data_IF_664803018878
#
_entry.id   IF_664803018878
#
_cell.length_a   1.000
_cell.length_b   1.000
_cell.length_c   1.000
_cell.angle_alpha   90.00
_cell.angle_beta   90.00
_cell.angle_gamma   90.00
#
_symmetry.space_group_name_H-M   'P 1'
#
loop_
_entity.id
_entity.type
_entity.pdbx_description
1 polymer ?
#
# COMPACT_ATOMS: atom_id res chain seq x y z
N UNK A 1 6.35 -25.21 -76.04
CA UNK A 1 5.87 -23.81 -75.88
C UNK A 1 5.34 -24.01 -74.62
N UNK A 2 6.21 -23.81 -73.77
CA UNK A 2 7.18 -22.42 -72.99
C UNK A 2 6.09 -21.52 -72.30
N UNK A 3 5.45 -21.97 -70.49
CA UNK A 3 4.77 -20.73 -70.28
C UNK A 3 5.20 -21.17 -68.87
N UNK A 4 6.06 -20.34 -68.21
CA UNK A 4 7.05 -20.31 -66.96
C UNK A 4 5.64 -19.25 -65.98
N UNK A 5 5.09 -20.02 -64.86
CA UNK A 5 4.25 -19.33 -64.18
C UNK A 5 5.32 -19.21 -62.62
N UNK A 6 5.50 -17.94 -62.34
CA UNK A 6 6.08 -17.23 -61.27
C UNK A 6 5.74 -17.76 -60.28
N UNK A 7 5.99 -18.19 -59.13
CA UNK A 7 5.78 -18.65 -57.84
C UNK A 7 6.59 -17.00 -57.01
N UNK A 8 5.37 -16.37 -56.24
CA UNK A 8 5.70 -15.07 -55.48
C UNK A 8 5.20 -15.98 -53.92
N UNK A 9 6.84 -16.46 -53.19
CA UNK A 9 7.01 -16.51 -52.24
C UNK A 9 6.46 -15.39 -51.55
N UNK A 10 5.49 -15.26 -50.33
CA UNK A 10 5.43 -14.24 -49.55
C UNK A 10 5.69 -15.07 -48.22
N UNK A 11 6.67 -14.97 -47.91
CA UNK A 11 7.25 -15.52 -46.26
C UNK A 11 7.46 -14.20 -45.58
N UNK A 12 5.81 -13.95 -44.98
CA UNK A 12 5.66 -12.74 -44.10
C UNK A 12 5.85 -13.97 -42.90
N UNK A 13 7.24 -14.33 -41.94
CA UNK A 13 7.08 -14.84 -40.73
C UNK A 13 7.42 -13.62 -39.96
N UNK A 14 5.91 -13.44 -39.83
CA UNK A 14 5.74 -12.61 -38.40
C UNK A 14 5.48 -13.45 -36.73
N UNK A 15 6.77 -13.89 -36.59
CA UNK A 15 7.13 -14.74 -35.78
C UNK A 15 6.51 -13.74 -34.14
N UNK A 16 5.11 -13.83 -33.93
CA UNK A 16 4.64 -13.45 -32.76
C UNK A 16 4.85 -14.31 -31.89
N UNK A 17 6.17 -13.95 -30.64
CA UNK A 17 6.39 -15.35 -29.93
C UNK A 17 4.88 -14.95 -29.03
N UNK A 18 4.22 -16.08 -29.00
CA UNK A 18 2.65 -16.13 -28.03
C UNK A 18 3.45 -15.76 -27.03
N UNK A 19 2.89 -14.62 -25.95
CA UNK A 19 2.90 -14.41 -24.85
C UNK A 19 2.13 -15.52 -23.66
N UNK A 20 2.68 -15.84 -22.65
CA UNK A 20 1.96 -16.35 -22.09
C UNK A 20 0.74 -16.14 -21.61
N UNK A 21 -1.06 -16.59 -22.08
CA UNK A 21 -1.61 -15.83 -22.30
C UNK A 21 -2.04 -15.55 -20.60
N UNK A 22 -2.02 -16.31 -19.86
CA UNK A 22 -2.83 -16.82 -18.45
C UNK A 22 -2.13 -16.15 -17.40
N UNK A 23 -0.70 -16.38 -16.80
CA UNK A 23 -0.37 -15.35 -15.67
C UNK A 23 -0.51 -14.28 -15.90
N UNK A 24 0.18 -13.40 -17.38
CA UNK A 24 0.01 -12.36 -17.69
C UNK A 24 -1.57 -11.33 -17.19
N UNK A 25 -2.49 -12.02 -17.91
CA UNK A 25 -3.61 -11.67 -18.19
C UNK A 25 -4.11 -11.51 -16.81
N UNK A 26 -4.06 -12.43 -16.01
CA UNK A 26 -4.61 -12.59 -14.48
C UNK A 26 -4.09 -11.49 -13.59
N UNK A 27 -2.58 -11.20 -13.52
CA UNK A 27 -1.90 -9.94 -13.04
C UNK A 27 -2.40 -9.20 -13.21
N UNK A 28 -2.15 -8.63 -15.01
CA UNK A 28 -2.99 -7.32 -14.87
C UNK A 28 -4.41 -7.15 -14.40
N UNK A 29 -5.43 -7.79 -14.41
CA UNK A 29 -6.71 -7.79 -14.05
C UNK A 29 -6.84 -7.18 -12.63
N UNK A 30 -5.85 -8.41 -12.02
CA UNK A 30 -5.85 -7.94 -10.35
C UNK A 30 -5.01 -6.66 -10.23
N UNK A 31 -4.00 -5.95 -11.01
CA UNK A 31 -3.48 -4.64 -10.83
C UNK A 31 -4.71 -3.87 -11.54
N UNK A 32 -5.40 -3.65 -12.31
CA UNK A 32 -6.44 -2.84 -12.72
C UNK A 32 -7.09 -3.11 -11.73
N UNK A 33 -7.63 -4.30 -11.03
CA UNK A 33 -8.84 -3.86 -10.23
C UNK A 33 -8.75 -3.60 -8.62
N UNK A 34 -7.06 -3.36 -7.90
CA UNK A 34 -6.61 -3.61 -6.47
C UNK A 34 -5.70 -2.43 -6.69
N UNK A 35 -4.87 -1.75 -7.48
CA UNK A 35 -4.18 -0.63 -7.45
C UNK A 35 -4.63 0.64 -6.77
N UNK A 36 -5.64 1.16 -7.02
CA UNK A 36 -6.34 2.18 -6.30
C UNK A 36 -6.38 1.48 -4.45
N UNK A 37 -6.46 0.81 -4.18
CA UNK A 37 -7.03 0.48 -2.84
C UNK A 37 -4.98 0.30 -2.32
N UNK A 38 -4.69 -0.65 -2.62
CA UNK A 38 -2.70 -0.30 -2.57
C UNK A 38 -2.35 0.78 -2.25
N UNK A 39 -2.73 1.79 -3.56
CA UNK A 39 -2.02 3.09 -3.20
C UNK A 39 -2.31 4.26 -2.42
N UNK A 40 -3.59 3.51 -2.00
CA UNK A 40 -4.48 4.05 -0.77
C UNK A 40 -3.72 3.64 0.78
N UNK A 41 -3.75 2.65 0.63
CA UNK A 41 -2.97 2.16 2.01
C UNK A 41 -1.39 2.42 1.85
N UNK A 42 -0.65 2.49 0.90
CA UNK A 42 0.71 2.88 0.48
C UNK A 42 0.60 4.72 1.21
N UNK A 43 0.17 5.26 0.59
CA UNK A 43 -0.42 6.57 0.83
C UNK A 43 -0.81 7.22 2.34
N UNK A 44 -1.76 6.32 2.79
CA UNK A 44 -2.07 6.37 4.35
C UNK A 44 -0.18 6.05 5.24
N UNK A 45 0.79 4.55 4.81
CA UNK A 45 1.88 4.93 5.47
C UNK A 45 2.99 5.64 4.91
N UNK A 46 2.84 6.54 4.00
CA UNK A 46 3.89 7.70 3.83
C UNK A 46 3.67 8.61 3.51
N UNK A 47 2.46 9.38 3.57
CA UNK A 47 1.70 10.30 3.45
C UNK A 47 2.79 11.33 2.21
N UNK A 48 3.45 10.43 0.99
CA UNK A 48 4.20 10.80 -0.07
C UNK A 48 3.46 9.94 -1.11
N UNK A 49 2.87 10.98 -2.54
CA UNK A 49 1.75 10.22 -3.33
C UNK A 49 3.63 9.32 -4.24
N UNK A 50 4.32 10.16 -4.57
CA UNK A 50 5.67 9.25 -5.00
C UNK A 50 5.78 8.47 -4.24
N UNK A 51 6.13 8.73 -3.31
CA UNK A 51 6.93 7.36 -1.96
C UNK A 51 5.53 5.93 -2.14
N UNK A 52 4.52 6.29 -2.33
CA UNK A 52 3.17 5.60 -2.36
C UNK A 52 3.24 4.97 -3.36
N UNK A 53 3.30 5.50 -5.23
CA UNK A 53 2.99 4.61 -6.24
C UNK A 53 4.80 4.12 -6.26
N UNK A 54 5.88 4.49 -5.98
CA UNK A 54 7.09 3.53 -5.52
C UNK A 54 7.13 2.14 -4.75
N UNK A 55 6.26 2.35 -3.97
CA UNK A 55 6.05 0.91 -2.86
C UNK A 55 5.10 0.39 -3.19
N UNK A 56 3.87 0.50 -3.99
CA UNK A 56 3.22 -0.12 -4.60
C UNK A 56 3.81 -0.98 -5.47
N UNK A 57 4.22 -0.14 -6.82
CA UNK A 57 5.42 -0.94 -7.93
C UNK A 57 6.12 -2.27 -7.63
N UNK A 58 7.19 -1.42 -6.43
CA UNK A 58 8.08 -2.70 -5.63
C UNK A 58 7.15 -3.63 -4.71
N UNK A 59 5.95 -3.26 -4.21
CA UNK A 59 5.36 -4.55 -3.80
C UNK A 59 4.55 -5.13 -5.28
N UNK A 60 4.03 -4.43 -5.68
CA UNK A 60 3.71 -5.62 -7.93
C UNK A 60 5.18 -6.21 -8.02
N UNK A 61 5.78 -5.66 -8.47
CA UNK A 61 7.33 -6.25 -9.30
C UNK A 61 7.42 -7.49 -8.43
N UNK A 62 7.79 -7.10 -6.92
CA UNK A 62 7.72 -8.44 -5.96
C UNK A 62 6.44 -9.70 -6.41
N UNK A 63 5.07 -9.38 -5.98
CA UNK A 63 4.33 -10.32 -6.51
C UNK A 63 4.40 -11.18 -7.49
N UNK A 64 4.89 -10.18 -8.71
CA UNK A 64 4.57 -10.90 -9.96
C UNK A 64 5.71 -12.49 -10.16
N UNK A 65 6.93 -11.87 -9.28
CA UNK A 65 7.78 -13.30 -9.35
C UNK A 65 7.47 -14.86 -8.69
N UNK A 66 6.22 -14.59 -7.53
CA UNK A 66 5.77 -15.59 -6.89
C UNK A 66 3.84 -15.61 -7.35
N UNK A 67 3.63 -15.08 -8.76
CA UNK A 67 2.27 -14.75 -9.13
C UNK A 67 1.71 -16.15 -9.43
N UNK A 68 2.28 -16.78 -10.10
CA UNK A 68 1.93 -18.65 -10.62
C UNK A 68 1.37 -18.88 -9.40
N UNK A 69 1.79 -18.87 -8.35
CA UNK A 69 2.03 -19.77 -6.84
C UNK A 69 0.50 -18.68 -6.48
N UNK A 70 0.18 -17.67 -6.18
CA UNK A 70 -0.64 -16.93 -5.50
C UNK A 70 -1.72 -16.85 -6.27
N UNK A 71 -2.08 -16.70 -7.21
CA UNK A 71 -3.19 -16.18 -8.68
C UNK A 71 -4.68 -16.85 -8.05
N UNK A 72 -4.36 -18.43 -7.58
CA UNK A 72 -5.30 -19.31 -7.61
C UNK A 72 -6.21 -19.09 -6.47
N UNK A 73 -5.40 -18.55 -5.27
CA UNK A 73 -5.67 -18.64 -4.15
C UNK A 73 -5.93 -17.37 -2.93
N UNK A 74 -6.48 -16.03 -3.93
CA UNK A 74 -6.72 -15.02 -2.84
C UNK A 74 -5.38 -14.10 -3.52
N UNK A 75 -4.32 -13.65 -4.13
CA UNK A 75 -3.60 -12.94 -4.13
C UNK A 75 -3.48 -11.95 -3.09
N UNK A 76 -4.05 -10.96 -3.10
CA UNK A 76 -4.63 -10.06 -1.84
C UNK A 76 -3.92 -9.76 -0.84
N UNK A 77 -3.95 -10.24 0.11
CA UNK A 77 -3.66 -10.13 1.29
C UNK A 77 -2.22 -10.50 1.16
N UNK A 78 -1.84 -11.78 0.10
CA UNK A 78 -0.04 -11.83 -0.14
C UNK A 78 0.40 -10.49 -0.56
N UNK A 79 -0.42 -9.76 -1.53
CA UNK A 79 0.62 -8.76 -2.25
C UNK A 79 0.19 -7.36 -0.86
N UNK A 80 -0.43 -7.36 -0.27
CA UNK A 80 -0.89 -6.28 1.05
C UNK A 80 0.37 -6.69 2.17
N UNK A 81 0.78 -7.81 2.20
CA UNK A 81 1.77 -8.59 3.58
C UNK A 81 3.06 -7.94 2.51
N UNK A 82 3.36 -8.20 1.28
CA UNK A 82 4.45 -7.45 0.37
C UNK A 82 4.73 -5.97 0.66
N UNK A 83 3.56 -5.25 0.55
CA UNK A 83 3.65 -3.74 0.49
C UNK A 83 4.35 -3.54 1.90
N UNK A 84 3.36 -3.97 3.24
CA UNK A 84 3.66 -3.63 4.58
C UNK A 84 4.74 -3.77 4.68
N UNK A 85 5.55 -5.38 4.29
CA UNK A 85 6.97 -5.84 5.03
C UNK A 85 8.46 -4.76 4.29
N UNK A 86 7.84 -4.66 2.55
CA UNK A 86 8.20 -3.46 2.23
C UNK A 86 8.45 -1.88 2.50
N UNK A 87 7.48 -1.62 3.05
CA UNK A 87 7.59 -0.50 3.37
C UNK A 87 8.05 -0.50 5.16
N UNK A 88 7.87 -1.57 5.82
CA UNK A 88 8.99 -2.07 7.02
C UNK A 88 10.53 -1.91 6.68
N UNK A 89 10.50 -2.21 5.64
CA UNK A 89 12.24 -2.59 5.30
C UNK A 89 12.33 -1.14 4.68
N UNK A 90 12.00 -0.45 3.86
CA UNK A 90 12.49 1.20 3.93
C UNK A 90 12.43 2.09 5.57
N UNK A 91 11.61 1.60 6.28
CA UNK A 91 11.14 2.58 7.43
C UNK A 91 12.96 2.30 8.35
N UNK A 92 13.04 0.82 8.69
CA UNK A 92 14.09 0.80 9.25
C UNK A 92 15.78 0.92 8.56
N UNK A 93 15.92 0.83 7.54
CA UNK A 93 16.70 1.67 6.27
C UNK A 93 17.20 3.20 6.64
N UNK A 94 15.68 3.93 6.26
CA UNK A 94 16.10 5.35 6.75
C UNK A 94 16.11 5.97 8.27
N UNK A 95 15.89 5.13 9.27
CA UNK A 95 15.96 5.08 10.57
C UNK A 95 16.82 4.62 11.35
N UNK A 96 17.67 3.80 10.87
CA UNK A 96 18.67 3.35 11.60
C UNK A 96 20.10 4.32 11.82
N UNK A 97 19.55 5.79 10.75
CA UNK A 97 20.65 6.67 10.83
C UNK A 97 20.59 7.70 11.15
N UNK A 98 19.31 8.11 11.25
CA UNK A 98 18.58 9.94 11.42
C UNK A 98 18.08 9.96 12.80
N UNK A 99 18.32 11.19 13.64
CA UNK A 99 17.62 11.59 14.41
C UNK A 99 16.37 11.71 14.55
N UNK A 100 14.94 11.62 15.42
CA UNK A 100 13.88 11.81 15.44
C UNK A 100 13.73 13.40 15.64
N UNK A 101 13.71 13.95 13.79
CA UNK A 101 12.89 15.20 13.37
C UNK A 101 11.59 14.76 13.52
N UNK A 102 11.07 15.51 14.55
CA UNK A 102 9.91 15.97 14.42
C UNK A 102 9.53 17.05 13.11
N UNK A 103 8.57 16.28 12.71
CA UNK A 103 7.93 17.45 11.45
C UNK A 103 8.65 17.45 10.42
N UNK A 104 8.03 16.56 9.49
CA UNK A 104 8.24 17.34 7.80
C UNK A 104 6.49 17.74 7.76
N UNK A 105 6.65 18.81 6.80
CA UNK A 105 5.46 19.60 5.83
C UNK A 105 4.90 18.93 5.91
N UNK A 106 3.32 18.41 5.90
CA UNK A 106 2.20 17.96 5.69
C UNK A 106 1.83 18.40 4.53
N UNK A 107 1.65 18.33 3.30
CA UNK A 107 0.86 18.14 1.86
C UNK A 107 -0.33 17.84 2.37
N UNK A 108 -1.57 18.77 1.77
CA UNK A 108 -3.30 18.74 1.90
C UNK A 108 -3.55 17.61 0.93
N UNK A 109 -4.10 16.37 1.33
CA UNK A 109 -4.73 15.97 0.78
C UNK A 109 -6.36 16.15 -0.23
N UNK A 110 -6.32 16.10 -1.17
CA UNK A 110 -7.85 16.35 -1.87
C UNK A 110 -9.29 15.77 -1.27
N UNK A 111 -10.09 16.42 -1.39
CA UNK A 111 -11.69 16.16 -0.58
C UNK A 111 -12.50 15.13 -1.00
N UNK A 112 -13.03 14.59 -0.30
CA UNK A 112 -14.52 13.93 -0.20
C UNK A 112 -14.84 13.39 1.03
N UNK A 113 -16.42 13.40 1.12
CA UNK A 113 -16.95 13.74 2.07
C UNK A 113 -17.20 12.63 3.15
N UNK A 114 -17.09 12.90 4.68
CA UNK A 114 -17.05 11.38 5.90
C UNK A 114 -16.20 10.49 6.02
N UNK A 115 -15.98 10.01 4.99
CA UNK A 115 -14.69 9.08 5.02
C UNK A 115 -13.13 9.92 4.87
N UNK A 116 -13.22 10.81 5.04
CA UNK A 116 -11.82 11.55 4.69
C UNK A 116 -11.66 12.08 6.07
N UNK A 117 -12.38 12.35 6.92
CA UNK A 117 -12.17 13.10 8.08
C UNK A 117 -11.34 12.14 9.11
N UNK A 118 -11.55 10.49 9.08
CA UNK A 118 -10.78 9.72 9.47
C UNK A 118 -9.44 9.45 9.05
N UNK A 119 -9.50 9.32 7.65
CA UNK A 119 -8.06 9.47 6.80
C UNK A 119 -7.38 10.35 7.32
N UNK A 120 -7.85 11.80 7.07
CA UNK A 120 -7.41 13.09 6.85
C UNK A 120 -6.69 13.00 8.65
N UNK A 121 -7.59 12.65 9.84
CA UNK A 121 -6.99 12.55 11.23
C UNK A 121 -6.06 11.63 11.24
N UNK A 122 -6.12 10.38 10.88
CA UNK A 122 -4.91 9.31 10.51
C UNK A 122 -3.42 10.11 10.06
N UNK A 123 -3.97 10.66 9.17
CA UNK A 123 -2.77 11.10 8.45
C UNK A 123 -1.64 12.75 9.41
N UNK A 124 -2.94 13.20 10.03
CA UNK A 124 -2.27 14.52 11.02
C UNK A 124 -1.40 13.42 12.58
N UNK A 125 -1.45 12.43 12.67
CA UNK A 125 -0.93 11.44 13.16
C UNK A 125 0.58 11.24 13.29
N UNK A 126 1.61 11.71 14.50
CA UNK A 126 2.87 11.01 13.92
C UNK A 126 3.05 9.97 13.24
N UNK A 127 4.22 10.00 12.44
CA UNK A 127 4.52 8.85 11.75
C UNK A 127 4.53 7.50 12.34
N UNK A 128 4.99 7.39 13.44
CA UNK A 128 5.45 6.32 14.07
C UNK A 128 3.61 5.60 14.66
N UNK A 129 2.58 6.83 15.71
CA UNK A 129 1.75 6.64 15.53
C UNK A 129 0.87 6.24 14.65
N UNK A 130 0.96 6.65 13.25
CA UNK A 130 -0.20 6.36 11.80
C UNK A 130 0.80 4.85 11.55
N UNK A 131 1.71 4.65 10.81
CA UNK A 131 1.75 3.60 11.18
C UNK A 131 1.90 2.32 11.80
N UNK A 132 1.66 2.66 13.21
CA UNK A 132 0.89 1.39 14.18
C UNK A 132 -0.18 1.59 13.92
N UNK A 133 -1.21 2.30 13.79
CA UNK A 133 -2.07 1.88 13.54
C UNK A 133 -3.05 1.65 11.83
N UNK A 134 -2.49 1.91 11.49
CA UNK A 134 -2.67 1.23 9.68
C UNK A 134 -1.72 -0.30 9.67
N UNK A 135 -0.78 -0.74 10.27
CA UNK A 135 -0.36 -2.31 10.69
C UNK A 135 -1.62 -2.34 11.19
N UNK A 136 -1.95 -1.99 12.66
CA UNK A 136 -2.50 -2.88 13.50
C UNK A 136 -4.40 -2.44 13.09
N UNK A 137 -4.76 -1.71 12.55
CA UNK A 137 -6.83 -1.50 12.18
C UNK A 137 -6.60 -1.74 10.92
N UNK A 138 -5.92 -1.02 10.34
CA UNK A 138 -6.10 -1.12 8.11
C UNK A 138 -5.42 -3.09 8.19
N UNK A 139 -4.59 -2.76 8.69
CA UNK A 139 -3.68 -4.42 7.68
C UNK A 139 -3.87 -5.43 8.65
N UNK A 140 -4.70 -5.32 10.16
CA UNK A 140 -5.07 -6.47 10.77
C UNK A 140 -3.69 -7.40 11.59
N UNK A 141 -2.59 -6.71 11.56
CA UNK A 141 -1.73 -7.13 11.92
C UNK A 141 -1.81 -7.31 13.44
N UNK A 142 -1.26 -8.97 14.22
CA UNK A 142 -0.99 -8.46 15.84
C UNK A 142 -0.26 -7.59 16.31
N UNK A 143 -0.06 -7.69 17.76
CA UNK A 143 1.02 -6.48 18.11
C UNK A 143 2.40 -6.80 17.86
N UNK A 144 2.33 -8.40 18.02
CA UNK A 144 3.52 -8.91 17.55
C UNK A 144 4.11 -9.09 16.22
N UNK A 145 3.42 -9.16 15.54
CA UNK A 145 3.46 -8.71 14.32
C UNK A 145 4.23 -7.50 13.19
N UNK A 146 3.38 -6.49 14.27
CA UNK A 146 3.30 -5.15 13.83
C UNK A 146 4.84 -4.88 14.70
N UNK A 147 5.53 -5.40 15.82
CA UNK A 147 6.52 -5.17 16.28
C UNK A 147 7.54 -5.39 15.28
N UNK A 148 7.51 -6.68 15.23
CA UNK A 148 8.79 -7.21 14.44
C UNK A 148 8.33 -6.75 13.36
N UNK A 149 7.50 -6.43 12.56
CA UNK A 149 7.84 -5.46 11.19
C UNK A 149 8.43 -4.03 11.37
N UNK A 150 8.15 -3.33 12.52
CA UNK A 150 9.02 -2.38 12.74
C UNK A 150 9.68 -1.60 13.28
N UNK A 151 10.40 -3.06 13.75
CA UNK A 151 11.74 -3.79 14.20
C UNK A 151 12.04 -2.50 15.91
N UNK A 152 10.50 -2.97 16.49
CA UNK A 152 10.54 -2.14 18.06
C UNK A 152 9.65 -3.47 18.72
N UNK A 153 9.93 -2.94 20.54
CA UNK A 153 9.12 -3.74 21.39
C UNK A 153 7.39 -3.88 21.19
N UNK A 154 7.41 -4.97 21.51
CA UNK A 154 5.46 -4.58 21.80
C UNK A 154 4.75 -3.94 22.29
N UNK A 155 5.40 -3.70 23.77
CA UNK A 155 5.54 -2.28 24.76
C UNK A 155 5.22 -1.10 23.87
N UNK A 156 6.17 -0.65 23.16
CA UNK A 156 6.04 0.11 22.81
C UNK A 156 4.79 0.28 21.31
N UNK A 157 4.72 -0.55 20.42
CA UNK A 157 3.42 -0.82 20.02
C UNK A 157 2.13 -0.37 20.82
N UNK A 158 2.28 -1.14 21.55
CA UNK A 158 0.86 -0.86 22.81
C UNK A 158 1.13 0.87 23.02
N UNK A 159 2.04 1.07 23.88
CA UNK A 159 1.94 2.98 23.88
C UNK A 159 2.09 3.37 22.71
N UNK A 160 2.19 3.38 21.53
CA UNK A 160 1.64 4.05 20.43
C UNK A 160 0.29 4.05 19.91
N UNK A 161 -0.19 2.84 20.03
CA UNK A 161 -1.40 2.58 19.49
C UNK A 161 -2.21 3.22 20.86
N UNK A 162 -1.95 3.65 22.27
CA UNK A 162 -2.62 4.40 23.19
C UNK A 162 -2.56 5.69 22.52
N UNK A 163 -1.33 6.37 22.47
CA UNK A 163 -1.29 8.06 22.15
C UNK A 163 -1.78 8.03 20.77
N UNK A 164 -1.64 7.24 19.70
CA UNK A 164 -2.59 7.74 18.52
C UNK A 164 -3.81 7.61 18.60
N UNK A 165 -4.83 6.48 19.27
CA UNK A 165 -5.81 6.72 19.53
C UNK A 165 -6.79 7.52 20.32
N UNK A 166 -5.83 8.17 21.37
CA UNK A 166 -5.91 9.18 22.36
C UNK A 166 -6.10 10.63 21.71
N UNK A 167 -4.85 10.68 20.38
CA UNK A 167 -5.56 11.86 19.43
C UNK A 167 -6.20 11.66 18.52
N UNK A 168 -6.98 10.53 18.11
CA UNK A 168 -7.88 10.26 16.88
C UNK A 168 -8.87 10.77 17.72
N UNK A 169 -9.47 10.00 18.94
CA UNK A 169 -10.45 10.61 19.54
C UNK A 169 -10.83 12.27 20.07
N UNK A 170 -10.02 13.00 20.08
CA UNK A 170 -9.45 14.55 20.46
C UNK A 170 -9.41 15.45 18.92
N UNK A 171 -9.38 14.52 17.83
CA UNK A 171 -9.69 15.29 16.47
C UNK A 171 -10.80 15.75 16.33
N UNK A 172 -10.93 16.92 16.34
CA UNK A 172 -11.91 17.54 15.65
C UNK A 172 -12.72 17.40 14.69
N UNK A 173 -12.29 16.95 13.97
CA UNK A 173 -13.00 16.18 12.51
C UNK A 173 -13.51 14.95 12.94
N UNK A 174 -13.67 14.27 13.71
CA UNK A 174 -14.10 13.24 14.04
C UNK A 174 -14.83 13.52 15.70
N UNK A 175 -15.01 14.31 15.87
CA UNK A 175 -15.86 14.67 16.92
C UNK A 175 -17.76 15.04 16.52
N UNK A 176 -18.31 14.36 17.17
CA UNK A 176 -19.32 14.49 16.41
C UNK A 176 -19.88 15.80 17.26
N UNK A 177 -20.69 16.93 16.86
CA UNK A 177 -21.61 17.57 18.13
C UNK A 177 -22.33 16.88 18.83
N UNK A 178 -22.59 16.03 18.59
CA UNK A 178 -23.90 15.34 19.90
C UNK A 178 -22.35 15.07 21.20
N UNK A 179 -21.02 14.71 20.79
CA UNK A 179 -20.34 14.55 22.22
C UNK A 179 -20.07 15.25 22.75
N UNK A 180 -20.37 16.77 22.45
CA UNK A 180 -20.12 17.64 23.05
C UNK A 180 -21.08 18.64 24.27
N UNK A 181 -21.98 17.95 23.74
CA UNK A 181 -23.45 18.20 24.64
C UNK A 181 -23.69 17.33 25.79
N UNK A 182 -22.78 17.17 26.35
CA UNK A 182 -23.29 16.21 27.64
C UNK A 182 -22.15 17.08 29.00
N UNK A 183 -22.57 18.27 29.60
CA UNK A 183 -22.01 18.76 30.81
C UNK A 183 -22.62 18.26 32.25
N UNK A 184 -22.11 17.46 32.79
CA UNK A 184 -22.41 17.34 34.35
C UNK A 184 -21.37 17.98 35.14
#
# INVERSE_FOLDING_TARGET
MVGQGVSVDDGVVTGVRAVPTDGTASFDVFVAARSQALVRTAYLLTRDHALAEDLVQTALAKAWFHWSRIRDDNPEPYVRRILVTTYASWWRRKWTGEIPTEELPETPAPNGEDRLDLWDAIGRLPRRQRAVVVLRFYEDLSEAETARLMGTSVGTVKSQTAKALTKLRLDPALTTPADLETPR
#
